data_IF_207299973764
#
_entry.id   IF_207299973764
#
_cell.length_a   1.000
_cell.length_b   1.000
_cell.length_c   1.000
_cell.angle_alpha   90.00
_cell.angle_beta   90.00
_cell.angle_gamma   90.00
#
_symmetry.space_group_name_H-M   'P 1'
#
loop_
_entity.id
_entity.type
_entity.pdbx_description
1 polymer ?
#
# COMPACT_ATOMS: atom_id res chain seq x y z
N UNK A 1 -5.28 -19.60 -7.63
CA UNK A 1 -6.11 -18.88 -8.53
C UNK A 1 -6.85 -17.72 -8.77
N UNK A 2 -6.51 -17.10 -9.49
CA UNK A 2 -7.25 -15.63 -9.18
C UNK A 2 -8.83 -15.68 -9.69
N UNK A 3 -9.83 -15.64 -9.24
CA UNK A 3 -11.37 -15.47 -9.74
C UNK A 3 -11.42 -14.77 -11.23
N UNK A 4 -11.63 -15.30 -12.19
CA UNK A 4 -12.10 -14.55 -13.79
C UNK A 4 -12.91 -13.64 -13.51
N UNK A 5 -12.35 -12.82 -14.01
CA UNK A 5 -13.13 -11.00 -14.43
C UNK A 5 -13.88 -11.30 -15.18
N UNK A 6 -15.21 -10.73 -14.35
CA UNK A 6 -16.48 -10.49 -15.11
C UNK A 6 -17.35 -8.86 -15.50
N UNK A 7 -16.84 -8.96 -16.92
CA UNK A 7 -17.25 -7.00 -17.67
C UNK A 7 -18.77 -7.04 -16.86
N UNK A 8 -19.59 -7.56 -16.50
CA UNK A 8 -20.50 -7.09 -15.69
C UNK A 8 -20.62 -6.63 -14.16
N UNK A 9 -19.28 -7.01 -13.79
CA UNK A 9 -19.46 -6.48 -12.15
C UNK A 9 -18.08 -5.44 -12.22
N UNK A 10 -18.64 -4.58 -11.41
CA UNK A 10 -18.06 -3.47 -11.04
C UNK A 10 -16.89 -3.52 -10.30
N UNK A 11 -15.77 -3.81 -10.10
CA UNK A 11 -14.65 -3.28 -9.41
C UNK A 11 -14.26 -2.50 -8.60
N UNK A 12 -14.00 -2.48 -7.29
CA UNK A 12 -13.70 -1.64 -6.39
C UNK A 12 -12.02 -1.58 -5.52
N UNK A 13 -11.14 -1.19 -5.60
CA UNK A 13 -10.21 -1.04 -4.92
C UNK A 13 -10.02 -0.85 -3.59
N UNK A 14 -9.70 -1.34 -2.56
CA UNK A 14 -9.59 -0.49 -1.37
C UNK A 14 -8.47 -1.10 -0.88
N UNK A 15 -7.82 0.33 -0.45
CA UNK A 15 -6.49 0.69 0.02
C UNK A 15 -6.23 1.21 1.37
N UNK A 16 -5.29 0.56 2.00
CA UNK A 16 -5.02 0.82 3.29
C UNK A 16 -3.50 1.01 3.22
N UNK A 17 -2.73 1.77 4.37
CA UNK A 17 -1.35 2.45 3.94
C UNK A 17 -1.07 3.16 5.27
N UNK A 18 0.04 2.69 5.63
CA UNK A 18 0.68 3.17 6.72
C UNK A 18 1.79 4.24 6.41
N UNK A 19 2.21 5.36 6.94
CA UNK A 19 3.51 6.17 6.59
C UNK A 19 4.24 6.63 7.53
N UNK A 20 5.25 6.94 7.74
CA UNK A 20 6.37 7.72 8.26
C UNK A 20 6.13 9.34 8.34
N UNK A 21 5.74 9.87 9.54
CA UNK A 21 5.59 11.57 9.19
C UNK A 21 6.89 12.01 8.86
N UNK A 22 6.88 12.84 7.72
CA UNK A 22 8.23 13.59 7.08
C UNK A 22 8.31 14.62 8.50
N UNK A 23 9.51 14.63 8.69
CA UNK A 23 10.32 15.55 9.55
C UNK A 23 9.52 17.35 9.43
N UNK A 24 9.29 17.79 10.50
CA UNK A 24 8.89 19.21 10.38
C UNK A 24 9.43 20.30 9.51
N UNK A 25 10.71 19.85 9.85
CA UNK A 25 11.95 20.39 9.02
C UNK A 25 12.17 20.30 7.89
N UNK A 26 11.43 19.35 7.01
CA UNK A 26 11.48 19.10 6.02
C UNK A 26 11.06 20.02 4.68
N UNK A 27 11.89 21.21 3.84
CA UNK A 27 10.98 22.23 3.25
C UNK A 27 10.67 21.50 2.18
N UNK A 28 9.56 21.89 1.58
CA UNK A 28 8.57 21.25 0.41
C UNK A 28 7.84 20.06 0.99
N UNK A 29 7.37 19.54 1.96
CA UNK A 29 6.57 18.74 2.70
C UNK A 29 4.98 18.57 1.95
N UNK A 30 4.95 18.37 1.35
CA UNK A 30 3.71 18.56 0.93
C UNK A 30 2.94 17.37 1.07
N UNK A 31 1.19 16.99 1.36
CA UNK A 31 0.53 16.08 1.84
C UNK A 31 0.95 14.30 0.18
N UNK A 32 1.91 15.06 -0.46
CA UNK A 32 2.25 14.49 -1.79
C UNK A 32 3.52 13.42 -1.54
N UNK A 33 4.48 14.12 -0.80
CA UNK A 33 5.52 13.76 -0.42
C UNK A 33 5.48 12.40 1.16
N UNK A 34 4.55 12.72 1.45
CA UNK A 34 4.17 11.28 2.50
C UNK A 34 4.73 10.04 2.40
N UNK A 35 5.83 9.52 3.05
CA UNK A 35 6.57 8.75 2.78
C UNK A 35 5.59 7.02 3.35
N UNK A 36 5.47 6.32 2.44
CA UNK A 36 4.03 5.30 2.59
C UNK A 36 5.66 4.13 2.58
N UNK A 37 5.43 3.56 3.75
CA UNK A 37 6.18 1.97 4.36
C UNK A 37 5.09 0.85 4.06
N UNK A 38 4.33 1.03 4.31
CA UNK A 38 2.85 -0.75 4.38
C UNK A 38 1.86 0.17 3.32
N UNK A 39 1.82 -0.92 2.21
CA UNK A 39 0.73 -0.58 1.41
C UNK A 39 0.36 -1.52 1.01
N UNK A 40 -1.13 -2.01 1.41
CA UNK A 40 -1.79 -2.66 0.69
C UNK A 40 -3.06 -2.61 0.18
N UNK A 41 -3.45 -3.06 -0.73
CA UNK A 41 -4.92 -3.46 -1.29
C UNK A 41 -5.88 -4.69 -1.47
N UNK A 42 -6.95 -4.38 -2.07
CA UNK A 42 -7.77 -5.46 -2.10
C UNK A 42 -8.84 -5.01 -3.22
N UNK A 43 -9.06 -5.93 -4.48
CA UNK A 43 -9.79 -5.70 -5.12
C UNK A 43 -11.11 -6.22 -4.77
N UNK A 44 -12.24 -5.99 -5.16
CA UNK A 44 -13.26 -6.55 -4.06
C UNK A 44 -14.62 -6.03 -5.24
N UNK A 45 -16.02 -6.81 -5.19
CA UNK A 45 -17.34 -6.21 -5.81
C UNK A 45 -18.22 -5.30 -4.77
N UNK A 46 -19.47 -4.70 -4.85
CA UNK A 46 -20.43 -3.87 -4.36
C UNK A 46 -21.14 -5.18 -3.74
N UNK A 47 -20.71 -6.36 -3.26
CA UNK A 47 -20.96 -7.25 -2.28
C UNK A 47 -19.76 -7.98 -0.92
N UNK A 48 -18.71 -6.99 -1.58
CA UNK A 48 -17.17 -7.45 -0.91
C UNK A 48 -16.69 -8.31 -0.76
N UNK A 49 -17.16 -9.09 -1.81
CA UNK A 49 -16.17 -10.52 -2.53
C UNK A 49 -14.91 -10.11 -2.87
N UNK A 50 -13.97 -10.19 -2.22
CA UNK A 50 -12.71 -10.43 -2.63
C UNK A 50 -12.45 -11.17 -3.88
N UNK A 51 -11.57 -10.56 -4.78
CA UNK A 51 -10.92 -11.24 -5.84
C UNK A 51 -9.02 -11.23 -5.77
N UNK A 52 -8.54 -10.27 -5.10
CA UNK A 52 -6.84 -10.48 -5.60
C UNK A 52 -6.74 -9.46 -4.43
N UNK A 53 -5.97 -9.85 -3.68
CA UNK A 53 -5.24 -8.94 -2.62
C UNK A 53 -3.71 -8.58 -2.32
N UNK A 54 -3.23 -7.54 -2.61
CA UNK A 54 -1.74 -7.52 -2.33
C UNK A 54 -1.18 -6.58 -0.96
N UNK A 55 0.14 -7.08 -0.60
CA UNK A 55 0.50 -6.45 0.77
C UNK A 55 2.17 -6.34 0.72
N UNK A 56 2.73 -5.16 0.58
CA UNK A 56 3.79 -4.13 -0.06
C UNK A 56 4.24 -3.86 1.34
N UNK A 57 5.33 -4.23 1.90
CA UNK A 57 6.33 -3.13 2.30
C UNK A 57 8.03 -2.13 1.71
N UNK A 58 7.44 -0.86 1.63
CA UNK A 58 8.24 -0.26 0.54
C UNK A 58 10.05 -0.02 1.13
N UNK A 59 10.15 -0.95 0.26
CA UNK A 59 11.88 -1.07 1.02
C UNK A 59 13.00 0.61 0.31
N UNK A 60 11.97 1.61 0.06
CA UNK A 60 12.75 2.78 -0.28
C UNK A 60 12.70 3.72 0.89
N UNK A 61 11.85 3.21 1.83
CA UNK A 61 11.43 3.55 3.26
C UNK A 61 12.06 3.01 4.21
N UNK A 62 11.27 1.64 4.26
CA UNK A 62 11.99 1.06 4.97
C UNK A 62 13.27 0.70 5.38
N UNK A 63 14.04 0.06 4.25
CA UNK A 63 15.37 0.03 4.12
C UNK A 63 16.12 1.20 4.63
N UNK A 64 15.86 2.31 3.55
CA UNK A 64 16.83 3.37 3.55
C UNK A 64 16.67 4.83 4.49
N UNK A 65 15.22 4.68 5.13
CA UNK A 65 15.24 5.73 6.11
C UNK A 65 14.87 5.15 7.29
N UNK A 66 15.62 4.50 8.14
CA UNK A 66 15.73 4.25 8.99
C UNK A 66 15.64 4.84 10.31
N UNK A 67 15.98 5.94 10.17
CA UNK A 67 15.65 7.11 11.34
C UNK A 67 14.36 7.47 11.23
N UNK A 68 13.52 7.87 9.97
CA UNK A 68 12.09 8.11 10.05
C UNK A 68 11.32 7.00 10.51
N UNK A 69 11.85 5.84 9.97
CA UNK A 69 10.96 4.58 10.21
C UNK A 69 11.06 4.27 12.13
N UNK A 70 11.93 5.08 12.85
CA UNK A 70 12.19 4.80 14.40
C UNK A 70 10.80 5.99 14.73
N UNK A 71 10.73 6.55 13.69
CA UNK A 71 9.65 8.04 14.69
C UNK A 71 7.92 7.69 14.03
N UNK A 72 8.17 6.24 12.84
CA UNK A 72 6.99 5.99 12.46
C UNK A 72 5.61 5.44 13.38
N UNK A 73 4.53 5.29 13.73
CA UNK A 73 3.41 5.22 14.19
C UNK A 73 3.48 4.31 14.96
N UNK A 74 4.03 2.70 14.14
CA UNK A 74 4.31 2.09 14.59
C UNK A 74 5.24 1.10 14.30
N UNK A 75 6.30 1.71 14.68
CA UNK A 75 7.60 1.82 14.74
C UNK A 75 8.48 0.29 15.79
N UNK A 76 7.26 0.44 17.04
CA UNK A 76 7.53 -0.73 17.63
C UNK A 76 7.09 -2.20 17.39
N UNK A 77 6.53 -1.93 15.65
CA UNK A 77 6.13 -3.37 14.94
C UNK A 77 7.24 -3.71 13.97
N UNK A 78 8.59 -3.02 13.94
CA UNK A 78 9.07 -3.35 13.26
C UNK A 78 9.87 -4.83 12.82
N UNK A 79 9.98 -5.62 14.61
CA UNK A 79 9.97 -6.75 14.43
C UNK A 79 9.27 -7.99 13.74
N UNK A 80 7.65 -7.22 13.83
CA UNK A 80 6.71 -8.13 13.43
C UNK A 80 6.64 -7.77 11.73
N UNK A 81 6.80 -6.75 11.27
CA UNK A 81 6.85 -6.93 10.21
C UNK A 81 7.94 -7.60 9.40
N UNK A 82 9.29 -7.99 9.82
CA UNK A 82 10.63 -8.56 9.10
C UNK A 82 10.24 -9.93 9.38
N UNK A 83 9.18 -10.16 10.36
CA UNK A 83 8.53 -11.61 10.31
C UNK A 83 7.50 -12.21 9.00
N UNK A 84 6.59 -11.20 9.24
CA UNK A 84 5.87 -11.39 7.74
C UNK A 84 6.49 -11.47 6.30
N UNK A 85 7.30 -10.44 6.51
CA UNK A 85 8.27 -10.43 5.14
C UNK A 85 8.93 -11.71 4.78
N UNK A 86 9.58 -12.38 5.83
CA UNK A 86 10.37 -13.70 6.55
C UNK A 86 9.18 -15.01 5.45
N UNK A 87 8.15 -14.56 6.54
CA UNK A 87 7.00 -15.83 6.39
C UNK A 87 5.72 -15.59 4.61
N UNK A 88 6.43 -14.88 3.74
CA UNK A 88 5.99 -14.30 2.71
C UNK A 88 4.34 -13.82 2.70
N UNK A 89 4.29 -13.34 3.75
CA UNK A 89 2.97 -12.75 3.86
C UNK A 89 2.90 -10.77 3.54
N UNK A 90 4.06 -10.59 3.46
CA UNK A 90 4.23 -9.42 2.82
C UNK A 90 5.23 -9.39 1.80
N UNK A 91 5.34 -8.40 0.53
CA UNK A 91 6.41 -8.67 0.12
C UNK A 91 7.45 -7.18 0.20
N UNK A 92 8.25 -7.13 0.53
CA UNK A 92 9.85 -6.38 0.40
C UNK A 92 10.08 -6.08 -0.68
N UNK A 93 9.93 -4.55 -1.14
CA UNK A 93 9.95 -4.16 -2.76
C UNK A 93 10.38 -2.72 -2.81
N UNK A 94 10.97 -2.07 -4.19
CA UNK A 94 10.77 -1.01 -4.12
C UNK A 94 9.70 -0.01 -4.82
N UNK A 95 9.46 1.04 -4.09
CA UNK A 95 7.96 1.80 -4.45
C UNK A 95 7.62 1.75 -5.75
N UNK A 96 8.75 1.78 -6.76
CA UNK A 96 8.18 2.17 -8.28
C UNK A 96 7.79 0.72 -8.29
N UNK A 97 8.11 -0.49 -8.18
CA UNK A 97 7.49 -2.28 -8.56
C UNK A 97 6.31 -2.10 -7.12
N UNK A 98 5.99 -2.11 -6.23
CA UNK A 98 4.84 -1.44 -6.00
C UNK A 98 3.66 -0.62 -6.31
N UNK A 99 4.39 0.42 -7.04
CA UNK A 99 3.33 1.09 -7.83
C UNK A 99 3.18 0.56 -9.37
N UNK A 100 3.83 -0.06 -10.12
CA UNK A 100 3.64 -0.85 -10.77
C UNK A 100 2.48 -2.02 -10.86
N UNK A 101 2.37 -2.88 -9.69
CA UNK A 101 1.57 -3.99 -9.16
C UNK A 101 0.13 -3.02 -9.20
N UNK A 102 0.19 -1.68 -8.57
CA UNK A 102 -1.21 -1.48 -7.69
C UNK A 102 -1.43 -0.86 -9.65
N UNK A 103 -1.17 -0.09 -10.69
CA UNK A 103 -1.37 0.16 -11.65
C UNK A 103 -1.78 -1.17 -12.75
N UNK A 104 -1.25 -2.31 -12.76
CA UNK A 104 -2.10 -3.22 -13.07
C UNK A 104 -2.45 -4.32 -12.92
N UNK A 105 -3.12 -4.37 -11.21
CA UNK A 105 -4.35 -4.56 -10.76
C UNK A 105 -5.63 -3.39 -11.40
N UNK A 106 -5.26 -2.35 -11.06
CA UNK A 106 -6.60 -1.33 -11.66
C UNK A 106 -6.53 -1.73 -13.22
N UNK A 107 -5.53 -2.09 -13.60
CA UNK A 107 -6.09 -2.40 -15.32
C UNK A 107 -6.66 -3.77 -15.81
N UNK A 108 -6.23 -4.12 -15.01
CA UNK A 108 -6.32 -6.05 -15.40
C UNK A 108 -7.79 -5.65 -14.59
N UNK A 109 -8.47 -5.41 -13.72
CA UNK A 109 -9.89 -5.65 -13.50
C UNK A 109 -10.70 -4.12 -13.76
N UNK A 110 -10.09 -3.39 -13.99
CA UNK A 110 -11.12 -2.32 -15.18
C UNK A 110 -11.68 -1.34 -13.56
N UNK A 111 -10.56 -1.08 -12.59
CA UNK A 111 -11.20 -0.62 -11.60
C UNK A 111 -11.89 0.87 -11.72
N UNK A 112 -12.40 1.41 -11.54
CA UNK A 112 -13.23 2.49 -11.35
C UNK A 112 -13.30 3.43 -10.31
N UNK A 113 -13.40 2.97 -8.87
CA UNK A 113 -13.35 3.67 -7.50
C UNK A 113 -11.95 2.70 -6.99
N UNK A 114 -11.78 4.07 -5.65
CA UNK A 114 -10.40 3.41 -5.00
C UNK A 114 -10.90 3.87 -3.50
N UNK A 115 -11.43 3.59 -2.87
CA UNK A 115 -11.29 3.62 -1.49
C UNK A 115 -9.94 3.92 -0.50
N UNK A 116 -9.72 4.47 -0.09
CA UNK A 116 -8.65 5.22 0.97
C UNK A 116 -9.11 4.98 2.20
N UNK A 117 -8.11 4.14 3.08
CA UNK A 117 -7.89 4.09 4.78
C UNK A 117 -7.11 5.07 5.48
N UNK A 118 -7.50 6.03 5.92
CA UNK A 118 -6.32 7.05 6.73
C UNK A 118 -5.39 7.59 5.77
N UNK A 119 -6.05 7.93 4.60
CA UNK A 119 -5.75 8.82 3.39
C UNK A 119 -6.12 10.45 3.85
N UNK A 120 -5.41 11.22 4.02
CA UNK A 120 -6.04 12.88 4.83
C UNK A 120 -5.53 12.94 3.22
N UNK A 121 -4.81 12.62 2.12
CA UNK A 121 -4.72 13.41 1.18
C UNK A 121 -4.99 13.02 -0.08
N UNK A 122 -5.66 13.68 -0.85
CA UNK A 122 -5.97 13.36 -2.24
C UNK A 122 -4.93 12.66 -3.16
N UNK A 123 -5.37 12.01 -3.76
CA UNK A 123 -4.23 11.30 -5.16
C UNK A 123 -4.28 11.95 -6.57
#
# INVERSE_FOLDING_TARGET
MSKKIDKRVTYRLVLDCETCPCDKDFEGVSPWNMWFYDLGWAVVDKRGNVYKTQSFINADIFLAEKDLMKSAYYANKIPMYWEQIKAGQRILTSFAKIRKALLADIQEYNVTEIYAHNMRFDW
#
